data_IF_968324207759
#
_entry.id   IF_968324207759
#
_cell.length_a   1.000
_cell.length_b   1.000
_cell.length_c   1.000
_cell.angle_alpha   90.00
_cell.angle_beta   90.00
_cell.angle_gamma   90.00
#
_symmetry.space_group_name_H-M   'P 1'
#
loop_
_entity.id
_entity.type
_entity.pdbx_description
1 polymer ?
#
# COMPACT_ATOMS: atom_id res chain seq x y z
N UNK A 1 -6.42 -34.91 18.46
CA UNK A 1 -7.19 -34.36 17.32
C UNK A 1 -7.52 -33.27 17.82
N UNK A 2 -6.99 -32.03 16.96
CA UNK A 2 -6.75 -30.12 16.81
C UNK A 2 -7.64 -30.36 15.90
N UNK A 3 -8.87 -30.30 16.23
CA UNK A 3 -9.77 -29.29 14.97
C UNK A 3 -9.49 -27.85 14.45
N UNK A 4 -9.57 -28.00 13.33
CA UNK A 4 -9.23 -26.94 12.68
C UNK A 4 -9.76 -25.99 12.84
N UNK A 5 -9.93 -24.96 13.48
CA UNK A 5 -10.17 -24.18 14.34
C UNK A 5 -10.14 -23.11 12.57
N UNK A 6 -11.05 -22.96 12.20
CA UNK A 6 -11.63 -21.57 11.35
C UNK A 6 -10.97 -20.30 12.00
N UNK A 7 -9.79 -19.98 11.14
CA UNK A 7 -9.48 -18.53 11.90
C UNK A 7 -10.36 -17.33 11.16
N UNK A 8 -10.79 -16.66 11.38
CA UNK A 8 -11.65 -15.76 10.60
C UNK A 8 -10.33 -15.01 9.30
N UNK A 9 -9.38 -15.19 9.25
CA UNK A 9 -8.39 -14.86 8.26
C UNK A 9 -8.63 -15.26 7.18
N UNK A 10 -8.63 -16.94 7.00
CA UNK A 10 -9.04 -17.66 6.61
C UNK A 10 -10.30 -17.50 5.48
N UNK A 11 -11.45 -16.66 6.15
CA UNK A 11 -12.46 -16.37 5.39
C UNK A 11 -12.00 -15.56 4.33
N UNK A 12 -12.99 -16.17 3.08
CA UNK A 12 -12.91 -15.30 2.10
C UNK A 12 -13.84 -14.79 2.02
N UNK A 13 -15.10 -14.72 2.53
CA UNK A 13 -16.22 -13.56 2.65
C UNK A 13 -16.14 -12.12 3.15
N UNK A 14 -15.92 -11.10 2.43
CA UNK A 14 -14.90 -9.40 2.16
C UNK A 14 -15.87 -8.93 3.83
N UNK A 15 -17.29 -9.21 4.46
CA UNK A 15 -17.63 -8.80 5.64
C UNK A 15 -16.96 -9.04 6.85
N UNK A 16 -16.85 -10.83 6.65
CA UNK A 16 -16.03 -10.75 7.70
C UNK A 16 -14.36 -10.40 8.04
N UNK A 17 -13.89 -9.93 6.43
CA UNK A 17 -12.31 -9.75 6.67
C UNK A 17 -12.14 -8.36 7.08
N UNK A 18 -13.21 -7.65 6.44
CA UNK A 18 -13.53 -6.02 6.91
C UNK A 18 -13.23 -6.28 8.47
N UNK A 19 -14.13 -7.00 9.46
CA UNK A 19 -13.95 -7.18 10.74
C UNK A 19 -12.64 -7.99 11.53
N UNK A 20 -12.52 -8.95 10.62
CA UNK A 20 -11.71 -10.17 11.08
C UNK A 20 -10.57 -10.41 10.52
N UNK A 21 -10.29 -9.77 9.30
CA UNK A 21 -8.94 -9.75 8.58
C UNK A 21 -7.52 -9.40 9.50
N UNK A 22 -6.53 -9.96 9.30
CA UNK A 22 -5.27 -10.59 9.80
C UNK A 22 -5.52 -11.34 11.57
N UNK A 23 -4.74 -11.30 11.50
CA UNK A 23 -3.76 -11.75 13.15
C UNK A 23 -5.22 -11.42 14.41
N UNK A 24 -5.10 -10.03 14.65
CA UNK A 24 -6.35 -9.81 15.59
C UNK A 24 -7.39 -10.13 16.24
N UNK A 25 -7.19 -10.58 17.36
CA UNK A 25 -8.97 -11.13 17.51
C UNK A 25 -9.35 -10.27 19.08
N UNK A 26 -7.91 -10.59 19.89
CA UNK A 26 -8.57 -9.75 21.36
C UNK A 26 -7.21 -9.21 21.91
N UNK A 27 -6.97 -8.03 22.84
CA UNK A 27 -6.02 -7.96 23.29
C UNK A 27 -5.60 -9.07 24.17
N UNK A 28 -4.20 -9.61 24.20
CA UNK A 28 -3.69 -10.47 25.12
C UNK A 28 -3.70 -10.50 26.79
N UNK A 29 -3.57 -8.95 27.50
CA UNK A 29 -3.21 -8.74 28.75
C UNK A 29 -4.72 -8.49 29.10
N UNK A 30 -5.71 -7.44 28.12
CA UNK A 30 -7.29 -7.24 29.02
C UNK A 30 -8.07 -8.42 28.32
N UNK A 31 -8.12 -8.97 27.40
CA UNK A 31 -8.98 -9.90 26.59
C UNK A 31 -10.24 -9.04 25.78
N UNK A 32 -9.80 -7.35 25.74
CA UNK A 32 -10.45 -6.70 24.94
C UNK A 32 -10.70 -6.85 23.27
N UNK A 33 -11.84 -7.18 23.31
CA UNK A 33 -12.34 -7.83 21.38
C UNK A 33 -11.69 -6.55 20.28
N UNK A 34 -11.91 -4.87 21.26
CA UNK A 34 -12.10 -3.79 20.31
C UNK A 34 -10.56 -3.79 20.46
N UNK A 35 -9.97 -3.01 19.40
CA UNK A 35 -8.61 -2.68 18.97
C UNK A 35 -8.22 -1.83 19.90
N UNK A 36 -7.42 -1.78 20.86
CA UNK A 36 -7.01 -0.81 21.74
C UNK A 36 -5.84 0.41 20.88
N UNK A 37 -6.21 1.72 21.40
CA UNK A 37 -5.22 2.97 20.22
C UNK A 37 -4.00 3.12 20.88
N UNK A 38 -3.16 2.93 20.35
CA UNK A 38 -1.73 2.88 20.32
C UNK A 38 -1.61 3.82 20.31
N UNK A 39 -1.91 5.53 21.26
CA UNK A 39 -1.28 6.71 20.49
C UNK A 39 -0.02 6.89 21.60
N UNK A 40 0.76 6.52 21.17
CA UNK A 40 2.74 6.46 21.55
C UNK A 40 3.33 7.45 20.50
N UNK A 41 4.56 7.53 20.41
CA UNK A 41 5.55 7.91 19.44
C UNK A 41 7.07 6.56 19.43
N UNK A 42 6.99 5.83 20.37
CA UNK A 42 7.64 5.45 20.83
C UNK A 42 7.99 4.00 21.74
N UNK A 43 8.38 2.96 21.61
CA UNK A 43 8.08 1.43 22.69
C UNK A 43 9.13 0.95 23.41
N UNK A 44 9.00 0.58 24.49
CA UNK A 44 10.22 0.03 25.65
C UNK A 44 11.20 -1.10 24.89
N UNK A 45 11.99 -1.11 25.14
CA UNK A 45 12.88 -2.42 24.72
C UNK A 45 12.96 -3.51 25.80
N UNK A 46 13.36 -4.21 26.00
CA UNK A 46 13.61 -5.59 27.21
C UNK A 46 15.19 -5.30 27.18
N UNK A 47 15.74 -5.08 26.20
CA UNK A 47 17.05 -4.63 26.91
C UNK A 47 17.68 -4.10 25.09
N UNK A 48 19.70 -3.73 25.87
CA UNK A 48 20.03 -2.72 24.53
C UNK A 48 20.06 -4.34 23.39
N UNK A 49 19.97 -5.12 23.78
CA UNK A 49 20.37 -6.35 22.69
C UNK A 49 19.07 -7.05 22.26
N UNK A 50 17.99 -6.57 22.75
CA UNK A 50 16.63 -6.63 22.15
C UNK A 50 16.22 -5.54 20.91
N UNK A 51 16.77 -4.16 21.94
CA UNK A 51 17.18 -2.81 20.44
C UNK A 51 17.79 -3.45 19.22
N UNK A 52 18.80 -3.87 19.73
CA UNK A 52 20.03 -4.19 18.39
C UNK A 52 18.96 -5.26 17.70
N UNK A 53 18.53 -6.16 17.80
CA UNK A 53 17.85 -7.17 16.72
C UNK A 53 16.86 -6.72 16.08
N UNK A 54 15.91 -6.03 16.61
CA UNK A 54 14.68 -5.23 16.11
C UNK A 54 15.41 -4.04 14.80
N UNK A 55 16.33 -3.65 14.87
CA UNK A 55 17.06 -2.90 14.04
C UNK A 55 17.44 -3.50 13.22
N UNK A 56 18.07 -4.67 13.50
CA UNK A 56 18.88 -5.70 12.75
C UNK A 56 18.01 -6.44 11.97
N UNK A 57 16.57 -6.75 12.05
CA UNK A 57 15.44 -7.18 11.46
C UNK A 57 15.02 -9.12 11.65
N UNK A 58 16.13 -9.00 13.11
CA UNK A 58 16.23 -10.52 13.29
C UNK A 58 15.16 -11.04 14.38
N UNK A 59 14.61 -9.61 14.88
CA UNK A 59 13.25 -10.13 16.02
C UNK A 59 12.36 -9.10 15.16
N UNK A 60 10.87 -9.53 15.43
CA UNK A 60 9.77 -8.66 15.03
C UNK A 60 9.48 -8.10 16.31
N UNK A 61 8.95 -6.78 16.21
CA UNK A 61 8.49 -5.58 17.10
C UNK A 61 8.85 -3.97 16.86
N UNK A 62 7.49 -3.60 17.91
CA UNK A 62 7.48 -2.27 17.42
C UNK A 62 8.72 -1.52 18.17
N UNK A 63 9.35 -0.66 17.17
CA UNK A 63 10.19 0.39 17.46
C UNK A 63 10.10 1.77 17.86
N UNK A 64 9.40 2.71 16.35
CA UNK A 64 8.75 3.69 16.83
C UNK A 64 7.46 4.25 15.69
N UNK A 65 6.37 4.77 16.20
CA UNK A 65 5.40 4.66 15.50
C UNK A 65 4.84 5.07 14.17
N UNK A 66 6.50 6.13 13.30
CA UNK A 66 6.35 6.35 12.39
C UNK A 66 7.01 5.32 11.02
N UNK A 67 7.49 4.35 12.14
CA UNK A 67 7.58 2.78 11.03
C UNK A 67 6.22 1.75 11.04
N UNK A 68 6.00 1.91 12.29
CA UNK A 68 5.43 0.97 12.76
C UNK A 68 4.35 1.06 14.08
N UNK A 69 2.66 0.77 14.30
CA UNK A 69 2.30 1.31 15.12
C UNK A 69 1.02 0.31 15.33
N UNK A 70 0.61 -0.57 16.64
CA UNK A 70 -0.14 -1.70 16.11
C UNK A 70 -1.35 -1.42 16.06
N UNK A 71 -2.07 -0.41 16.40
CA UNK A 71 -3.23 0.53 15.65
C UNK A 71 -3.09 0.33 14.15
N UNK A 72 -2.46 0.98 13.63
CA UNK A 72 -2.15 0.87 12.40
C UNK A 72 -2.29 -0.57 11.61
N UNK A 73 -1.19 -1.58 12.22
CA UNK A 73 -0.62 -3.09 11.63
C UNK A 73 -2.14 -3.19 11.46
N UNK A 74 -3.39 -2.92 12.18
CA UNK A 74 -4.24 -3.96 12.20
C UNK A 74 -5.25 -3.99 11.03
N UNK A 75 -5.23 -2.43 10.91
CA UNK A 75 -5.65 -1.95 9.85
C UNK A 75 -5.29 -2.17 8.31
N UNK A 76 -3.67 -1.84 8.26
CA UNK A 76 -3.00 -2.75 7.35
C UNK A 76 -2.95 -4.30 6.74
N UNK A 77 -3.58 -4.89 7.55
CA UNK A 77 -3.52 -6.20 7.63
C UNK A 77 -4.53 -6.94 7.33
N UNK A 78 -5.89 -6.01 7.38
CA UNK A 78 -7.18 -5.86 7.12
C UNK A 78 -7.36 -5.81 5.79
N UNK A 79 -6.88 -4.11 5.26
CA UNK A 79 -6.70 -4.25 3.90
C UNK A 79 -5.65 -4.92 3.14
N UNK A 80 -4.90 -5.46 3.64
CA UNK A 80 -4.10 -6.36 2.50
C UNK A 80 -5.10 -8.08 2.68
N UNK A 81 -6.22 -8.11 3.54
CA UNK A 81 -6.59 -9.40 3.21
C UNK A 81 -8.12 -9.08 2.36
N UNK A 82 -8.55 -7.66 2.54
CA UNK A 82 -9.80 -7.51 1.62
C UNK A 82 -9.00 -7.58 0.00
N UNK A 83 -8.15 -6.88 0.12
CA UNK A 83 -7.59 -6.63 -1.47
C UNK A 83 -6.65 -7.65 -2.01
N UNK A 84 -6.29 -8.48 -1.27
CA UNK A 84 -5.60 -10.21 -1.99
C UNK A 84 -3.91 -9.72 -1.64
N UNK A 85 -3.73 -9.02 -1.29
CA UNK A 85 -1.82 -8.22 -1.48
C UNK A 85 -1.25 -8.68 -0.23
N UNK A 86 0.08 -9.08 -0.50
CA UNK A 86 0.30 -9.59 0.79
C UNK A 86 0.74 -8.86 1.97
N UNK A 87 0.71 -7.44 1.90
CA UNK A 87 1.06 -6.20 2.81
C UNK A 87 -0.03 -5.10 2.54
N UNK A 88 0.16 -4.07 3.18
CA UNK A 88 -0.54 -2.63 3.03
C UNK A 88 0.07 -2.25 3.76
N UNK A 89 0.64 -0.56 3.86
CA UNK A 89 0.71 0.47 4.46
C UNK A 89 0.08 1.46 4.71
N UNK A 90 -0.66 1.83 6.17
CA UNK A 90 -1.23 2.65 6.62
C UNK A 90 -0.71 4.62 6.49
N UNK A 91 -0.78 5.39 5.66
CA UNK A 91 -0.17 6.50 5.42
C UNK A 91 -0.73 7.80 5.98
N UNK A 92 -0.36 8.81 5.83
CA UNK A 92 -1.34 9.91 6.60
C UNK A 92 -2.31 10.68 5.40
N UNK A 93 -1.90 10.42 3.99
CA UNK A 93 -3.01 11.30 2.83
C UNK A 93 -3.07 9.96 1.44
N UNK A 94 -4.06 9.99 1.15
CA UNK A 94 -3.91 9.60 -0.08
C UNK A 94 -2.67 10.15 -1.14
N UNK A 95 -2.43 11.14 -0.95
CA UNK A 95 -1.52 11.61 -2.29
C UNK A 95 -0.14 11.47 -1.54
N UNK A 96 0.10 11.37 -0.30
CA UNK A 96 1.22 10.06 0.15
C UNK A 96 1.48 8.98 -0.04
N UNK A 97 0.11 7.74 -0.29
CA UNK A 97 0.22 6.75 -1.07
C UNK A 97 0.58 6.94 -2.36
N UNK A 98 0.28 7.59 -3.29
CA UNK A 98 0.62 7.87 -4.85
C UNK A 98 2.18 8.11 -4.97
N UNK A 99 2.43 9.42 -4.03
CA UNK A 99 3.76 9.93 -3.50
C UNK A 99 4.53 8.44 -3.67
N UNK A 100 4.58 7.58 -1.90
CA UNK A 100 5.21 6.51 -1.79
C UNK A 100 5.16 5.65 -2.65
N UNK A 101 4.20 4.84 -3.10
CA UNK A 101 4.09 3.95 -3.96
C UNK A 101 5.00 3.65 -5.33
N UNK A 102 5.45 5.38 -5.80
CA UNK A 102 5.81 5.37 -7.45
C UNK A 102 7.47 5.94 -6.70
N UNK A 103 7.87 6.53 -5.94
CA UNK A 103 9.04 6.30 -4.93
C UNK A 103 9.75 5.39 -4.60
N UNK A 104 9.05 4.32 -4.07
CA UNK A 104 9.43 2.88 -4.02
C UNK A 104 10.13 2.27 -4.85
N UNK A 105 9.65 2.47 -5.82
CA UNK A 105 10.13 2.00 -7.76
C UNK A 105 11.17 2.93 -8.58
N UNK A 106 10.52 4.13 -8.25
CA UNK A 106 11.72 4.85 -9.15
C UNK A 106 12.27 6.07 -8.50
N UNK A 107 13.51 6.09 -9.40
CA UNK A 107 13.98 7.67 -8.93
C UNK A 107 14.90 8.47 -9.93
N UNK A 108 15.28 9.19 -9.54
CA UNK A 108 16.35 9.90 -10.70
C UNK A 108 16.46 9.04 -11.62
N UNK A 109 16.17 9.73 -13.47
CA UNK A 109 16.43 9.07 -13.97
C UNK A 109 15.19 8.11 -14.82
N UNK A 110 14.91 7.83 -14.00
CA UNK A 110 13.45 6.65 -14.44
C UNK A 110 12.41 7.41 -14.53
N UNK A 111 11.56 6.48 -15.52
CA UNK A 111 10.08 7.02 -16.07
C UNK A 111 8.66 6.02 -15.41
N UNK A 112 7.86 6.52 -15.29
CA UNK A 112 6.55 6.05 -14.75
C UNK A 112 5.37 6.28 -16.15
N UNK A 113 4.57 5.21 -16.76
CA UNK A 113 3.48 5.47 -17.59
C UNK A 113 2.27 4.97 -16.75
N UNK A 114 1.50 6.59 -16.79
CA UNK A 114 0.07 6.96 -16.36
C UNK A 114 -1.09 7.11 -17.52
N UNK A 115 -1.93 6.91 -17.27
CA UNK A 115 -3.65 6.92 -17.49
C UNK A 115 -3.89 8.56 -17.33
N UNK A 116 -3.59 9.31 -18.76
CA UNK A 116 -4.39 10.79 -18.39
C UNK A 116 -5.69 10.80 -17.28
N UNK A 117 -6.34 10.01 -17.14
CA UNK A 117 -7.85 9.97 -16.16
C UNK A 117 -7.18 9.45 -14.96
N UNK A 118 -7.22 10.69 -14.42
CA UNK A 118 -6.45 10.52 -13.09
C UNK A 118 -7.63 11.78 -12.37
N UNK A 119 -7.29 11.76 -10.89
CA UNK A 119 -7.84 12.37 -10.00
C UNK A 119 -6.72 13.71 -10.58
N UNK A 120 -7.13 15.20 -10.28
CA UNK A 120 -6.08 16.37 -10.58
C UNK A 120 -4.93 16.57 -9.62
N UNK A 121 -5.15 16.29 -8.29
CA UNK A 121 -3.90 16.43 -7.20
C UNK A 121 -3.01 15.39 -7.60
N UNK A 122 -3.38 14.21 -8.30
CA UNK A 122 -2.56 13.30 -8.62
C UNK A 122 -1.84 13.69 -9.79
N UNK A 123 -2.63 13.63 -10.91
CA UNK A 123 -1.61 14.74 -12.01
C UNK A 123 -1.08 15.34 -11.83
N UNK A 124 -1.22 16.73 -11.21
CA UNK A 124 -0.56 17.84 -10.84
C UNK A 124 1.04 16.95 -9.92
N UNK A 125 0.72 16.21 -9.29
CA UNK A 125 1.83 15.95 -8.11
C UNK A 125 2.56 14.98 -9.21
N UNK A 126 2.51 14.56 -10.07
CA UNK A 126 3.19 13.81 -11.38
C UNK A 126 3.65 14.65 -12.53
N UNK A 127 2.71 15.28 -12.57
CA UNK A 127 3.61 16.47 -14.10
C UNK A 127 4.42 17.54 -13.42
N UNK A 128 4.62 17.57 -12.12
CA UNK A 128 5.26 19.22 -11.59
C UNK A 128 6.51 18.50 -10.23
N UNK A 129 5.50 17.94 -9.50
CA UNK A 129 6.67 17.59 -8.13
C UNK A 129 7.61 16.32 -8.40
N UNK A 130 7.06 15.27 -8.92
CA UNK A 130 7.65 14.18 -9.59
C UNK A 130 8.56 14.49 -10.38
N UNK A 131 7.96 15.37 -11.14
CA UNK A 131 9.38 16.20 -12.35
C UNK A 131 10.68 16.40 -11.55
N UNK A 132 10.13 17.40 -10.67
CA UNK A 132 11.46 18.42 -10.19
C UNK A 132 12.17 17.62 -8.94
N UNK A 133 11.89 16.08 -8.70
CA UNK A 133 12.71 14.49 -8.23
C UNK A 133 13.76 14.43 -9.32
N UNK A 134 13.26 14.32 -10.05
CA UNK A 134 13.68 13.61 -11.58
C UNK A 134 13.24 12.43 -12.46
N UNK A 135 11.95 12.03 -11.61
CA UNK A 135 10.89 10.52 -12.13
C UNK A 135 10.01 11.71 -13.24
N UNK A 136 10.56 10.93 -13.96
CA UNK A 136 9.26 11.05 -15.58
C UNK A 136 8.04 10.90 -15.61
N UNK A 137 7.11 11.41 -15.57
CA UNK A 137 5.77 10.69 -15.53
C UNK A 137 5.07 10.99 -17.00
N UNK A 138 4.85 10.13 -17.96
CA UNK A 138 4.41 10.05 -19.05
C UNK A 138 3.11 9.83 -19.29
N UNK A 139 2.39 10.24 -19.88
CA UNK A 139 0.90 10.00 -19.59
C UNK A 139 0.33 9.53 -21.27
N UNK A 140 -0.60 8.49 -21.28
CA UNK A 140 -1.38 7.66 -22.20
C UNK A 140 -2.79 7.97 -21.79
N UNK A 141 -3.28 7.93 -23.03
CA UNK A 141 -4.70 7.60 -23.05
C UNK A 141 -4.77 6.57 -22.70
N UNK A 142 -6.01 5.87 -21.91
CA UNK A 142 -6.35 4.92 -21.85
C UNK A 142 -7.22 3.61 -22.71
N UNK A 143 -8.20 4.69 -23.39
CA UNK A 143 -8.69 4.08 -24.40
C UNK A 143 -8.43 3.16 -25.80
N UNK A 144 -6.75 3.59 -25.56
CA UNK A 144 -5.82 2.75 -26.43
C UNK A 144 -5.14 1.81 -25.74
N UNK A 145 -5.05 0.64 -25.01
CA UNK A 145 -4.11 0.55 -23.83
C UNK A 145 -2.37 0.42 -24.37
N UNK A 146 -2.14 -0.06 -25.97
CA UNK A 146 -0.96 -0.13 -26.31
C UNK A 146 -0.49 1.39 -26.24
N UNK A 147 -1.15 2.40 -25.80
CA UNK A 147 -1.03 3.89 -25.68
C UNK A 147 0.45 3.90 -24.51
N UNK A 148 0.57 2.55 -23.69
CA UNK A 148 1.32 1.97 -22.08
C UNK A 148 2.67 1.38 -23.12
N UNK A 149 2.23 0.50 -24.18
CA UNK A 149 3.54 -0.02 -24.77
C UNK A 149 4.26 1.28 -25.62
N UNK A 150 4.10 2.03 -26.16
CA UNK A 150 4.33 2.87 -26.78
C UNK A 150 5.22 3.79 -26.13
N UNK A 151 4.61 4.16 -24.99
CA UNK A 151 5.09 5.17 -23.74
C UNK A 151 6.28 4.19 -23.17
N UNK A 152 6.38 3.42 -23.40
CA UNK A 152 7.54 1.97 -22.35
C UNK A 152 9.16 1.77 -23.08
N UNK A 153 9.92 1.95 -22.15
CA UNK A 153 11.28 2.18 -22.29
C UNK A 153 12.10 1.47 -21.27
N UNK A 154 13.21 1.15 -21.03
CA UNK A 154 14.12 0.25 -20.40
C UNK A 154 13.91 0.49 -18.94
N UNK A 155 13.97 2.11 -19.03
CA UNK A 155 13.87 3.20 -17.72
C UNK A 155 12.56 3.57 -16.82
N UNK A 156 11.24 2.42 -17.91
CA UNK A 156 9.80 2.47 -16.76
C UNK A 156 10.00 1.53 -16.02
N UNK A 157 9.70 1.99 -14.75
CA UNK A 157 9.79 1.81 -13.43
C UNK A 157 8.15 0.95 -13.18
N UNK A 158 7.00 1.73 -13.53
CA UNK A 158 5.20 1.53 -12.87
C UNK A 158 4.64 1.54 -14.29
N UNK A 159 3.22 1.08 -14.48
CA UNK A 159 2.13 1.91 -15.00
C UNK A 159 1.11 2.48 -13.68
N UNK A 160 0.83 3.62 -13.89
CA UNK A 160 -0.50 4.28 -12.53
C UNK A 160 -1.48 4.24 -13.22
N UNK A 161 -2.70 3.74 -12.76
CA UNK A 161 -4.17 4.79 -13.49
C UNK A 161 -5.31 4.66 -12.48
N UNK A 162 -6.18 5.51 -12.56
CA UNK A 162 -7.27 4.55 -11.75
C UNK A 162 -8.98 4.46 -12.61
N UNK A 163 -9.21 3.63 -11.92
CA UNK A 163 -10.29 2.92 -12.69
C UNK A 163 -11.82 3.92 -12.42
N UNK A 164 -12.85 4.27 -12.75
CA UNK A 164 -13.79 5.07 -12.71
C UNK A 164 -13.51 6.72 -11.85
N UNK A 165 -12.05 7.24 -12.58
CA UNK A 165 -11.73 8.16 -12.20
C UNK A 165 -12.64 9.64 -12.39
N UNK A 166 -13.12 10.22 -11.41
CA UNK A 166 -13.61 11.68 -11.42
C UNK A 166 -13.21 12.45 -12.55
N UNK A 167 -13.33 13.27 -13.68
CA UNK A 167 -14.76 13.48 -13.65
C UNK A 167 -15.55 12.36 -14.61
N UNK A 168 -14.28 11.74 -15.28
CA UNK A 168 -14.90 10.56 -16.50
C UNK A 168 -15.43 9.20 -16.47
N UNK A 169 -15.12 8.67 -15.31
CA UNK A 169 -16.19 7.77 -14.96
C UNK A 169 -16.14 6.55 -15.51
N UNK A 170 -14.63 6.29 -16.35
CA UNK A 170 -14.37 5.63 -17.51
C UNK A 170 -14.07 4.15 -16.97
N UNK A 171 -14.45 3.06 -17.25
CA UNK A 171 -13.13 1.82 -16.26
C UNK A 171 -11.98 1.83 -17.60
N UNK A 172 -11.12 2.24 -16.97
CA UNK A 172 -9.97 1.52 -17.04
C UNK A 172 -9.36 0.03 -17.35
N UNK A 173 -8.61 -0.41 -18.68
CA UNK A 173 -8.88 -1.76 -19.08
C UNK A 173 -7.33 -2.39 -18.25
N UNK A 174 -7.60 -2.84 -17.11
CA UNK A 174 -6.62 -3.22 -16.32
C UNK A 174 -5.93 -4.26 -16.67
N UNK A 175 -6.47 -5.45 -17.19
CA UNK A 175 -5.87 -6.37 -17.40
C UNK A 175 -5.39 -6.52 -18.56
N UNK A 176 -5.72 -5.84 -19.46
CA UNK A 176 -5.71 -5.54 -20.84
C UNK A 176 -3.90 -4.15 -20.73
N UNK A 177 -3.63 -3.90 -20.15
CA UNK A 177 -2.30 -2.93 -19.40
C UNK A 177 -1.26 -3.90 -18.86
N UNK A 178 -1.94 -4.42 -17.83
CA UNK A 178 -1.12 -5.68 -16.73
C UNK A 178 -0.31 -6.89 -17.61
N UNK A 179 -1.22 -7.03 -18.73
CA UNK A 179 -0.64 -8.00 -19.96
C UNK A 179 0.17 -7.62 -20.60
N UNK A 180 0.26 -6.03 -20.68
CA UNK A 180 1.39 -5.38 -21.60
C UNK A 180 3.04 -5.84 -20.76
N UNK A 181 3.29 -5.36 -19.97
CA UNK A 181 4.69 -5.59 -18.79
C UNK A 181 3.76 -5.41 -17.05
#
# INVERSE_FOLDING_TARGET
>A
MSKNKFKPSDSVNPETLALHGGDYRSDPSTTAVAVPIYQTTSYQFNSTEHASNLFALKDFGNIYSRIMNPTVDVLEKRVAALEGGVGALGVSSGQAASALSLQNLARAGDNVVSSTDLYGGTWNLFANTLKDQGIEVRFADPSDPENFRKLTDDNTRAYYAETLPNPKLKVFPIREVADIG
#
